data_IF_959839203644
#
_entry.id   IF_959839203644
#
_cell.length_a   1.000
_cell.length_b   1.000
_cell.length_c   1.000
_cell.angle_alpha   90.00
_cell.angle_beta   90.00
_cell.angle_gamma   90.00
#
_symmetry.space_group_name_H-M   'P 1'
#
loop_
_entity.id
_entity.type
_entity.pdbx_description
1 polymer ?
#
# COMPACT_ATOMS: atom_id res chain seq x y z
N UNK A 1 -1.87 9.98 16.41
CA UNK A 1 -1.84 9.32 15.26
C UNK A 1 -2.62 8.22 14.91
N UNK A 2 -3.57 8.12 14.34
CA UNK A 2 -4.17 7.16 13.82
C UNK A 2 -3.32 5.75 13.44
N UNK A 3 -4.07 4.44 13.69
CA UNK A 3 -2.77 3.14 13.26
C UNK A 3 -3.25 3.12 11.63
N UNK A 4 -2.44 2.52 11.28
CA UNK A 4 -3.00 2.30 9.68
C UNK A 4 -3.90 1.13 9.97
N UNK A 5 -4.30 0.06 10.57
CA UNK A 5 -5.61 -0.56 10.64
C UNK A 5 -6.85 -0.01 11.27
N UNK A 6 -7.11 1.38 11.58
CA UNK A 6 -7.96 2.09 11.85
C UNK A 6 -7.99 2.89 10.70
N UNK A 7 -7.89 2.99 9.90
CA UNK A 7 -7.66 3.69 8.42
C UNK A 7 -8.61 3.46 7.32
N UNK A 8 -9.81 4.09 7.56
CA UNK A 8 -10.54 3.61 6.19
C UNK A 8 -11.03 4.89 5.23
N UNK A 9 -10.14 4.41 3.77
CA UNK A 9 -10.02 5.10 2.45
C UNK A 9 -11.47 5.63 2.11
N UNK A 10 -11.82 6.84 1.75
CA UNK A 10 -13.13 7.20 1.38
C UNK A 10 -13.36 6.33 -0.50
N UNK A 11 -12.52 5.87 -0.87
CA UNK A 11 -12.68 5.38 -2.16
C UNK A 11 -11.96 3.81 -2.21
N UNK A 12 -12.99 3.55 -2.79
CA UNK A 12 -12.70 2.19 -2.94
C UNK A 12 -11.88 1.28 -4.55
N UNK A 13 -10.59 0.74 -4.66
CA UNK A 13 -10.15 0.50 -5.96
C UNK A 13 -10.05 -1.29 -5.57
N UNK A 14 -10.66 -1.89 -6.65
CA UNK A 14 -10.33 -3.79 -6.47
C UNK A 14 -8.91 -3.72 -6.82
N UNK A 15 -9.04 -5.13 -6.89
CA UNK A 15 -7.84 -5.78 -6.46
C UNK A 15 -7.56 -6.16 -7.93
N UNK A 16 -6.42 -6.03 -8.69
CA UNK A 16 -5.87 -6.52 -10.29
C UNK A 16 -5.98 -5.11 -11.17
N UNK A 17 -6.44 -5.92 -12.76
CA UNK A 17 -6.24 -4.88 -13.74
C UNK A 17 -7.63 -5.37 -14.45
N UNK A 18 -8.77 -5.08 -15.22
CA UNK A 18 -9.97 -5.74 -16.06
C UNK A 18 -9.16 -6.12 -17.30
N UNK A 19 -7.85 -5.16 -17.80
CA UNK A 19 -6.97 -5.62 -19.39
C UNK A 19 -6.10 -6.82 -18.78
N UNK A 20 -6.24 -7.38 -17.41
CA UNK A 20 -4.90 -8.59 -17.09
C UNK A 20 -4.96 -9.13 -15.81
N UNK A 21 -5.28 -10.06 -16.23
CA UNK A 21 -4.84 -11.20 -15.12
C UNK A 21 -3.52 -10.91 -13.67
N UNK A 22 -2.32 -10.69 -15.15
CA UNK A 22 -0.92 -10.91 -14.49
C UNK A 22 -0.59 -9.44 -13.97
N UNK A 23 -1.68 -8.98 -13.14
CA UNK A 23 -1.66 -7.61 -12.22
C UNK A 23 -1.51 -7.37 -10.64
N UNK A 24 -1.67 -8.62 -10.32
CA UNK A 24 -1.70 -9.06 -8.99
C UNK A 24 -0.73 -9.50 -8.16
N UNK A 25 0.26 -9.19 -7.71
CA UNK A 25 1.10 -10.10 -6.79
C UNK A 25 0.85 -9.76 -5.23
N UNK A 26 1.24 -11.54 -4.45
CA UNK A 26 1.51 -11.38 -3.04
C UNK A 26 2.42 -12.48 -2.21
N UNK A 27 2.84 -11.80 -1.64
CA UNK A 27 3.45 -11.89 -0.61
C UNK A 27 3.92 -12.09 0.70
N UNK A 28 4.11 -13.63 0.97
CA UNK A 28 3.79 -13.73 2.18
C UNK A 28 4.77 -13.44 4.06
N UNK A 29 5.61 -12.48 3.29
CA UNK A 29 5.65 -11.37 4.60
C UNK A 29 6.12 -10.09 4.33
N UNK A 30 6.05 -8.99 4.53
CA UNK A 30 6.67 -7.63 4.43
C UNK A 30 8.27 -7.60 3.95
N UNK A 31 8.65 -8.05 4.79
CA UNK A 31 10.45 -8.70 4.43
C UNK A 31 11.01 -9.16 3.12
N UNK A 32 9.81 -9.83 2.32
CA UNK A 32 9.52 -10.52 1.30
C UNK A 32 9.22 -9.75 -0.14
N UNK A 33 8.45 -8.61 0.46
CA UNK A 33 8.14 -7.40 -0.41
C UNK A 33 8.94 -6.97 -0.31
N UNK A 34 10.10 -6.39 0.63
CA UNK A 34 10.66 -5.24 0.71
C UNK A 34 12.35 -5.89 -0.12
N UNK A 35 12.18 -7.24 -0.29
CA UNK A 35 13.83 -7.75 -0.52
C UNK A 35 13.46 -7.29 -2.40
N UNK A 36 12.07 -7.71 -2.88
CA UNK A 36 11.98 -7.27 -4.63
C UNK A 36 11.55 -6.14 -4.68
N UNK A 37 11.16 -5.09 -4.18
CA UNK A 37 10.52 -3.60 -4.16
C UNK A 37 11.14 -2.77 -3.58
N UNK A 38 11.73 -3.08 -1.97
CA UNK A 38 12.42 -2.04 -1.59
C UNK A 38 13.12 -1.14 -1.99
N UNK A 39 13.50 -1.10 -3.14
CA UNK A 39 14.43 -0.30 -3.42
C UNK A 39 14.05 0.23 -5.50
N UNK A 40 12.57 -0.04 -5.03
CA UNK A 40 12.54 0.05 -6.63
C UNK A 40 12.02 1.58 -6.63
N UNK A 41 12.65 2.33 -7.95
CA UNK A 41 12.06 3.68 -8.23
C UNK A 41 10.97 4.42 -8.25
N UNK A 42 10.61 5.43 -7.20
CA UNK A 42 9.70 6.25 -6.78
C UNK A 42 8.78 6.24 -8.09
N UNK A 43 9.65 6.84 -8.76
CA UNK A 43 9.05 7.57 -10.28
C UNK A 43 8.66 6.85 -11.10
N UNK A 44 9.31 5.38 -11.16
CA UNK A 44 8.53 4.57 -12.01
C UNK A 44 7.22 3.61 -11.41
N UNK A 45 6.88 3.39 -10.24
CA UNK A 45 6.05 3.24 -9.03
C UNK A 45 4.85 4.05 -8.57
N UNK A 46 4.49 5.40 -8.97
CA UNK A 46 3.82 5.87 -8.69
C UNK A 46 2.57 4.90 -7.60
N UNK A 47 3.16 5.07 -5.92
CA UNK A 47 1.51 4.60 -5.10
C UNK A 47 0.61 5.88 -4.98
N UNK A 48 -0.18 4.84 -5.08
CA UNK A 48 -1.60 5.60 -5.37
C UNK A 48 -2.67 5.27 -4.05
N UNK A 49 -2.89 3.86 -3.57
CA UNK A 49 -3.55 3.46 -2.01
C UNK A 49 -2.73 2.48 -1.68
N UNK A 50 -3.64 2.35 -0.26
CA UNK A 50 -3.34 1.37 0.87
C UNK A 50 -3.98 1.03 1.15
N UNK A 51 -4.39 -0.32 1.46
CA UNK A 51 -5.57 -0.24 2.62
C UNK A 51 -4.84 -1.80 3.22
N UNK A 52 -5.16 -1.57 5.06
CA UNK A 52 -4.95 -2.69 6.30
C UNK A 52 -5.95 -3.45 6.20
N UNK A 53 -6.25 -4.31 6.23
CA UNK A 53 -6.99 -5.40 6.25
C UNK A 53 -7.22 -6.78 7.14
N UNK A 54 -8.29 -6.63 8.46
CA UNK A 54 -8.14 -7.46 9.43
C UNK A 54 -9.39 -8.27 9.36
N UNK A 55 -9.67 -9.80 9.58
CA UNK A 55 -10.68 -10.15 10.26
C UNK A 55 -11.28 -11.37 8.95
N UNK A 56 -12.35 -11.74 9.14
CA UNK A 56 -12.58 -12.85 8.37
C UNK A 56 -13.16 -12.21 6.78
N UNK A 57 -14.19 -11.20 7.03
CA UNK A 57 -14.39 -10.36 5.90
C UNK A 57 -13.70 -10.04 5.29
N UNK A 58 -12.21 -10.13 5.03
CA UNK A 58 -11.19 -9.70 4.35
C UNK A 58 -10.34 -10.93 4.20
N UNK A 59 -11.10 -12.23 4.37
CA UNK A 59 -9.84 -13.49 4.44
C UNK A 59 -8.44 -13.38 5.09
N UNK A 60 -8.65 -12.55 6.07
CA UNK A 60 -7.48 -12.00 7.18
C UNK A 60 -8.06 -12.96 8.21
N UNK A 61 -6.87 -12.95 9.08
CA UNK A 61 -7.08 -13.75 10.57
C UNK A 61 -7.58 -12.63 11.58
N UNK A 62 -8.42 -13.34 12.30
CA UNK A 62 -8.71 -12.43 13.55
C UNK A 62 -7.26 -12.01 14.34
N UNK A 63 -7.50 -10.62 15.01
CA UNK A 63 -6.35 -10.31 15.91
C UNK A 63 -6.65 -11.13 17.06
N UNK A 64 -5.85 -11.51 17.97
CA UNK A 64 -6.00 -11.94 19.17
C UNK A 64 -4.96 -11.80 20.43
N UNK A 65 -4.66 -10.66 20.11
CA UNK A 65 -4.06 -9.67 20.95
C UNK A 65 -2.07 -9.82 21.34
N UNK A 66 -1.99 -10.77 19.84
CA UNK A 66 -0.73 -10.85 20.04
C UNK A 66 0.18 -10.09 18.00
N UNK A 67 0.71 -8.76 18.78
CA UNK A 67 1.04 -7.95 17.50
C UNK A 67 2.11 -8.74 16.33
N UNK A 68 2.79 -9.89 16.80
CA UNK A 68 3.63 -10.38 16.34
C UNK A 68 2.71 -11.56 14.55
N UNK A 69 1.76 -11.79 15.80
CA UNK A 69 1.32 -13.08 14.58
C UNK A 69 0.40 -12.16 13.28
N UNK A 70 1.10 -12.89 12.16
CA UNK A 70 0.34 -12.77 10.93
C UNK A 70 -1.11 -12.39 10.97
N UNK A 71 -1.90 -11.72 11.31
CA UNK A 71 -3.09 -11.93 11.04
C UNK A 71 -3.99 -11.05 9.59
N UNK A 72 -2.95 -9.76 9.42
CA UNK A 72 -3.88 -9.10 8.54
C UNK A 72 -3.36 -8.94 7.01
N UNK A 73 -3.53 -8.76 6.00
CA UNK A 73 -3.45 -8.06 4.70
C UNK A 73 -2.71 -6.81 4.30
N UNK A 74 -1.78 -6.38 4.19
CA UNK A 74 -1.47 -5.02 3.63
C UNK A 74 -1.85 -4.69 1.93
N UNK A 75 -2.97 -4.24 1.66
CA UNK A 75 -2.88 -3.77 0.05
C UNK A 75 -2.83 -2.90 0.13
N UNK A 76 -2.02 -2.96 -1.51
CA UNK A 76 -2.04 -1.63 -2.03
C UNK A 76 -1.72 -1.30 -3.66
N UNK A 77 -1.99 -0.45 -4.36
CA UNK A 77 -1.85 -0.12 -5.50
C UNK A 77 -0.75 0.59 -6.29
N UNK A 78 -0.11 -0.02 -7.10
CA UNK A 78 0.62 1.34 -8.29
C UNK A 78 0.33 1.81 -9.44
N UNK A 79 1.13 2.59 -9.24
CA UNK A 79 0.93 2.83 -11.04
C UNK A 79 1.94 2.78 -12.05
N UNK A 80 2.39 1.70 -12.73
CA UNK A 80 3.71 1.75 -13.68
C UNK A 80 3.76 2.98 -14.54
N UNK A 81 5.02 3.85 -14.45
CA UNK A 81 4.97 4.95 -15.47
C UNK A 81 4.59 4.83 -17.05
N UNK A 82 5.42 4.00 -17.49
CA UNK A 82 5.67 3.57 -18.56
C UNK A 82 4.56 3.37 -19.81
N UNK A 83 3.34 2.26 -19.43
CA UNK A 83 2.45 1.78 -19.75
C UNK A 83 1.29 1.96 -18.64
N UNK A 84 1.32 2.85 -18.24
CA UNK A 84 -0.09 3.16 -17.28
C UNK A 84 -0.66 1.98 -16.18
N UNK A 85 0.13 0.82 -16.59
CA UNK A 85 0.41 -0.16 -15.70
C UNK A 85 -0.92 -0.23 -14.21
N UNK A 86 -1.60 -0.21 -13.84
CA UNK A 86 -2.12 -0.09 -12.48
C UNK A 86 -2.10 -1.67 -12.38
N UNK A 87 -0.82 -1.96 -11.17
CA UNK A 87 -0.22 -3.00 -10.56
C UNK A 87 -1.20 -2.84 -8.87
N UNK A 88 -1.35 -4.09 -8.42
CA UNK A 88 -1.70 -4.56 -6.80
C UNK A 88 -1.47 -5.32 -6.81
N UNK A 89 -1.00 -5.18 -4.91
CA UNK A 89 0.01 -6.04 -3.97
C UNK A 89 -0.68 -6.15 -3.23
N UNK A 90 -0.48 -7.51 -2.83
CA UNK A 90 -1.09 -7.79 -1.26
C UNK A 90 0.52 -8.70 -0.51
N UNK A 91 0.22 -8.25 0.68
CA UNK A 91 1.40 -8.61 1.99
C UNK A 91 0.40 -9.26 3.05
N UNK A 92 1.21 -10.11 3.10
CA UNK A 92 0.55 -11.05 5.04
C UNK A 92 1.24 -10.01 5.55
N UNK A 93 0.71 -9.27 6.87
CA UNK A 93 1.55 -8.51 7.47
C UNK A 93 0.87 -9.09 9.35
N UNK A 94 1.69 -8.37 9.80
CA UNK A 94 1.19 -8.22 11.59
C UNK A 94 1.18 -6.73 12.00
N UNK A 95 0.57 -6.31 12.97
CA UNK A 95 0.52 -5.16 13.46
C UNK A 95 2.37 -4.58 14.01
N UNK A 96 3.38 -5.51 14.20
CA UNK A 96 4.91 -5.14 14.77
C UNK A 96 5.44 -4.89 13.37
N UNK A 97 4.58 -5.23 12.14
CA UNK A 97 5.28 -4.51 11.19
C UNK A 97 5.32 -2.95 10.80
N UNK A 98 3.58 -2.55 11.05
CA UNK A 98 3.39 -0.97 11.27
C UNK A 98 4.55 -0.21 11.20
N UNK A 99 5.77 0.07 11.81
CA UNK A 99 6.80 1.22 11.86
C UNK A 99 7.76 1.08 10.44
N UNK A 100 7.98 -0.40 9.49
CA UNK A 100 8.40 -0.55 8.51
C UNK A 100 7.51 -0.15 7.17
N UNK A 101 6.24 -0.66 8.16
CA UNK A 101 5.13 0.07 6.03
C UNK A 101 5.07 1.72 6.38
N UNK A 102 5.09 2.15 7.52
CA UNK A 102 5.10 3.81 8.00
C UNK A 102 6.31 4.46 6.92
N UNK A 103 7.48 3.60 7.33
CA UNK A 103 8.96 3.97 6.84
C UNK A 103 8.69 3.95 4.94
N UNK A 104 8.05 3.05 4.81
CA UNK A 104 8.03 2.95 2.91
C UNK A 104 6.83 4.01 2.60
N UNK A 105 5.85 4.36 3.51
CA UNK A 105 4.78 5.29 2.93
C UNK A 105 5.14 6.63 2.92
N UNK A 106 5.83 7.37 4.07
CA UNK A 106 6.40 8.55 3.89
C UNK A 106 7.09 9.03 3.09
N UNK A 107 7.95 8.59 2.37
CA UNK A 107 8.38 9.36 1.13
C UNK A 107 7.50 8.91 0.35
N UNK A 108 6.80 8.37 -0.42
CA UNK A 108 5.47 8.09 -1.45
C UNK A 108 4.51 9.02 -1.13
N UNK A 109 4.23 9.54 -0.13
CA UNK A 109 3.12 10.74 1.06
C UNK A 109 3.79 11.66 -0.14
N UNK A 110 4.95 11.62 0.32
CA UNK A 110 5.75 13.41 -0.07
C UNK A 110 5.91 13.45 -1.25
N UNK A 111 6.27 12.25 -2.11
CA UNK A 111 5.90 12.22 -3.84
C UNK A 111 4.61 12.38 -4.13
N UNK A 112 3.20 11.80 -3.43
CA UNK A 112 2.21 12.21 -3.74
C UNK A 112 1.75 13.48 -3.81
N UNK A 113 2.06 14.47 -2.52
CA UNK A 113 1.78 15.50 -2.53
C UNK A 113 2.30 16.76 -3.65
N UNK A 114 3.64 16.54 -4.13
CA UNK A 114 4.16 17.15 -5.02
C UNK A 114 3.03 17.48 -6.52
N UNK A 115 2.74 16.17 -6.72
CA UNK A 115 1.71 16.07 -7.92
C UNK A 115 0.59 17.31 -7.71
N UNK A 116 0.23 17.66 -6.67
CA UNK A 116 -1.38 18.30 -6.25
C UNK A 116 -0.68 19.53 -5.78
N UNK A 117 0.57 19.77 -5.45
CA UNK A 117 1.08 21.16 -5.07
C UNK A 117 0.75 22.23 -5.83
N UNK A 118 0.98 21.93 -6.97
CA UNK A 118 0.16 23.38 -8.14
C UNK A 118 -0.49 23.91 -7.68
N UNK A 119 -1.88 23.06 -7.33
CA UNK A 119 -3.42 23.55 -7.01
C UNK A 119 -3.31 23.62 -5.51
N UNK A 120 -2.59 23.15 -4.75
CA UNK A 120 -2.86 23.28 -3.47
C UNK A 120 -2.58 25.17 -3.08
N UNK A 121 -3.41 25.61 -2.27
CA UNK A 121 -3.58 26.94 -1.43
C UNK A 121 -1.91 27.45 -1.26
N UNK A 122 -1.17 28.01 -2.13
CA UNK A 122 0.43 28.11 -1.57
C UNK A 122 1.01 28.54 -2.87
N UNK A 123 0.55 27.63 -4.37
CA UNK A 123 1.31 27.77 -5.79
C UNK A 123 1.03 29.16 -6.32
N UNK A 124 1.73 30.40 -5.25
CA UNK A 124 1.50 31.58 -6.31
C UNK A 124 2.97 31.50 -6.80
N UNK A 125 3.04 31.49 -8.20
CA UNK A 125 3.98 32.07 -9.40
C UNK A 125 5.19 30.68 -10.07
#
# INVERSE_FOLDING_TARGET
MAHLWEVDHPYYMTEGNYFSNDCHTKYATWDGFLAEFGDSDIDYNWFVRWDWLEGEDWNAGTYRGDDYYRHARFMFQLIGQRKAKLLSFEVAVCRADEPAILEFLKPRWDYMKLMWEPISEGSAQ
#
